data_IF_504171087029
#
_entry.id   IF_504171087029
#
_cell.length_a   1.000
_cell.length_b   1.000
_cell.length_c   1.000
_cell.angle_alpha   90.00
_cell.angle_beta   90.00
_cell.angle_gamma   90.00
#
_symmetry.space_group_name_H-M   'P 1'
#
loop_
_entity.id
_entity.type
_entity.pdbx_description
1 polymer ?
#
# COMPACT_ATOMS: atom_id res chain seq x y z
N UNK A 1 12.02 0.32 7.83
CA UNK A 1 11.27 0.81 9.26
C UNK A 1 11.75 2.48 9.34
N UNK A 2 10.37 2.66 9.69
CA UNK A 2 10.64 4.14 10.20
C UNK A 2 10.04 3.83 12.29
N UNK A 3 11.59 4.30 12.79
CA UNK A 3 11.82 4.44 13.72
C UNK A 3 11.60 5.45 14.70
N UNK A 4 10.96 5.24 16.26
CA UNK A 4 11.30 6.65 17.05
C UNK A 4 12.16 6.35 18.21
N UNK A 5 12.80 7.68 18.88
CA UNK A 5 13.13 7.15 20.13
C UNK A 5 13.18 8.60 20.67
N UNK A 6 13.16 8.58 22.29
CA UNK A 6 13.02 9.44 23.27
C UNK A 6 14.04 9.99 24.12
N UNK A 7 13.85 11.00 24.54
CA UNK A 7 14.99 11.57 24.99
C UNK A 7 13.87 12.89 26.14
N UNK A 8 14.97 13.21 27.43
CA UNK A 8 14.77 13.99 28.28
C UNK A 8 16.11 15.89 27.73
N UNK A 9 16.78 14.73 27.07
CA UNK A 9 17.64 15.88 26.89
C UNK A 9 17.92 16.11 25.22
N UNK A 10 18.38 16.90 24.20
CA UNK A 10 18.23 16.71 22.48
C UNK A 10 19.62 16.28 22.48
N UNK A 11 20.48 15.87 23.30
CA UNK A 11 21.50 15.18 22.38
C UNK A 11 22.33 14.16 23.54
N UNK A 12 21.39 13.81 23.86
CA UNK A 12 21.86 12.16 24.88
C UNK A 12 20.78 11.17 25.37
N UNK A 13 20.91 10.03 25.87
CA UNK A 13 19.91 9.63 26.70
C UNK A 13 18.81 9.54 26.20
N UNK A 14 18.95 8.93 24.94
CA UNK A 14 17.52 8.17 24.06
C UNK A 14 17.68 7.18 24.17
N UNK A 15 16.01 6.62 24.43
CA UNK A 15 15.72 5.56 24.63
C UNK A 15 14.97 5.19 23.39
N UNK A 16 15.14 3.85 22.56
CA UNK A 16 14.18 3.59 21.47
C UNK A 16 12.85 3.48 22.01
N UNK A 17 12.08 3.75 21.19
CA UNK A 17 10.55 3.73 21.54
C UNK A 17 9.60 2.36 20.41
N UNK A 18 10.20 2.16 19.75
CA UNK A 18 9.70 1.64 18.68
C UNK A 18 9.67 1.90 17.31
N UNK A 19 8.45 1.17 15.99
CA UNK A 19 8.51 1.07 14.94
C UNK A 19 6.99 1.80 15.16
N UNK A 20 7.27 3.11 14.47
CA UNK A 20 6.35 4.33 14.20
C UNK A 20 5.53 3.50 12.41
N UNK A 21 6.47 3.19 11.68
CA UNK A 21 5.27 2.47 10.06
C UNK A 21 6.60 1.72 9.52
N UNK A 22 5.97 0.77 9.15
CA UNK A 22 7.05 -0.47 8.71
C UNK A 22 6.88 -0.31 7.15
N UNK A 23 7.51 -0.31 6.48
CA UNK A 23 7.78 -0.87 4.82
C UNK A 23 6.62 -1.80 4.21
N UNK A 24 6.69 -2.58 5.13
CA UNK A 24 6.19 -3.77 4.65
C UNK A 24 5.28 -4.33 5.30
N UNK A 25 4.49 -3.14 6.26
CA UNK A 25 3.30 -3.35 6.59
C UNK A 25 3.24 -4.59 7.43
N UNK A 26 4.32 -4.72 8.07
CA UNK A 26 5.00 -5.78 9.26
C UNK A 26 4.63 -5.88 10.73
N UNK A 27 4.42 -6.83 11.83
CA UNK A 27 4.36 -6.37 13.06
C UNK A 27 2.94 -5.32 14.00
N UNK A 28 2.24 -5.82 12.66
CA UNK A 28 0.57 -5.12 13.12
C UNK A 28 -0.46 -6.09 13.17
N UNK A 29 -0.19 -6.01 14.37
CA UNK A 29 -0.78 -7.33 15.68
C UNK A 29 -0.35 -8.65 14.93
N UNK A 30 -1.27 -9.61 15.33
CA UNK A 30 -1.01 -11.25 15.34
C UNK A 30 -1.44 -11.09 13.34
N UNK A 31 -1.80 -10.37 12.83
CA UNK A 31 -2.07 -10.27 11.71
C UNK A 31 -1.29 -10.12 10.29
N UNK A 32 0.03 -9.62 10.72
CA UNK A 32 1.51 -9.42 10.38
C UNK A 32 2.24 -10.18 10.49
N UNK A 33 2.62 -11.19 10.04
CA UNK A 33 3.68 -11.68 11.35
C UNK A 33 4.76 -11.50 9.88
N UNK A 34 6.16 -11.39 10.15
CA UNK A 34 7.40 -10.64 9.34
C UNK A 34 7.58 -11.58 8.45
N UNK A 35 7.13 -12.83 8.16
CA UNK A 35 7.91 -14.07 7.27
C UNK A 35 6.74 -13.60 5.96
N UNK A 36 5.52 -13.01 6.11
CA UNK A 36 4.63 -12.53 5.25
C UNK A 36 4.09 -11.12 4.85
N UNK A 37 5.58 -9.76 4.39
CA UNK A 37 5.43 -9.16 4.40
C UNK A 37 4.68 -8.77 2.62
N UNK A 38 3.56 -7.73 2.85
CA UNK A 38 2.46 -7.01 2.24
C UNK A 38 3.04 -6.12 1.24
N UNK A 39 4.20 -5.59 1.06
CA UNK A 39 4.90 -4.46 0.16
C UNK A 39 6.16 -4.50 0.09
N UNK A 40 6.87 -4.46 -0.87
CA UNK A 40 8.44 -4.09 -1.13
C UNK A 40 8.84 -3.17 -0.35
N UNK A 41 10.06 -3.66 0.69
CA UNK A 41 10.91 -3.05 1.22
C UNK A 41 12.03 -1.84 0.68
N UNK A 42 12.34 -1.54 1.22
CA UNK A 42 13.36 -0.50 1.37
C UNK A 42 13.87 0.48 2.58
N UNK A 43 14.74 1.50 2.17
CA UNK A 43 14.89 2.78 3.27
C UNK A 43 13.74 3.47 3.48
N UNK A 44 13.37 3.95 4.39
CA UNK A 44 11.99 4.90 4.24
C UNK A 44 12.84 6.04 5.70
N UNK A 45 12.12 7.47 5.45
CA UNK A 45 12.31 8.75 6.10
C UNK A 45 10.99 8.82 6.06
N UNK A 46 10.91 10.02 7.34
CA UNK A 46 10.10 11.04 7.60
C UNK A 46 9.59 11.85 8.63
N UNK A 47 8.55 12.25 9.28
CA UNK A 47 8.13 13.07 10.23
C UNK A 47 6.91 13.25 10.61
N UNK A 48 7.28 13.59 12.03
CA UNK A 48 5.75 13.50 12.30
C UNK A 48 5.22 15.07 12.95
N UNK A 49 3.69 14.92 12.58
CA UNK A 49 3.19 16.63 12.54
C UNK A 49 1.83 16.84 12.82
N UNK A 50 1.86 17.62 13.64
CA UNK A 50 0.14 17.90 14.48
C UNK A 50 -0.70 19.23 13.60
N UNK A 51 -1.49 18.33 12.97
CA UNK A 51 -2.52 18.95 12.21
C UNK A 51 -3.79 19.00 12.66
N UNK A 52 -4.61 19.80 13.16
CA UNK A 52 -5.97 19.99 13.95
C UNK A 52 -6.34 19.41 15.06
N UNK A 53 -5.13 19.03 15.72
CA UNK A 53 -5.43 17.88 16.90
C UNK A 53 -5.28 16.37 16.97
N UNK A 54 -4.92 15.89 15.73
CA UNK A 54 -4.77 14.98 15.11
C UNK A 54 -2.85 15.17 14.80
N UNK A 55 -2.54 13.98 15.17
CA UNK A 55 -0.96 13.68 14.94
C UNK A 55 -0.80 13.07 13.88
N UNK A 56 0.21 12.64 12.76
CA UNK A 56 0.27 12.04 11.50
C UNK A 56 1.41 11.66 11.53
N UNK A 57 2.28 10.91 10.85
CA UNK A 57 3.37 10.36 10.37
C UNK A 57 3.41 10.63 8.68
N UNK A 58 4.18 11.31 8.00
CA UNK A 58 4.26 11.56 7.15
C UNK A 58 5.79 10.48 6.33
N UNK A 59 5.62 9.91 5.76
CA UNK A 59 6.74 9.19 5.35
C UNK A 59 6.45 8.81 3.77
N UNK A 60 7.62 8.22 3.13
CA UNK A 60 7.58 7.57 1.90
C UNK A 60 7.68 5.95 1.63
N UNK A 61 7.02 5.40 0.54
CA UNK A 61 7.40 4.52 0.17
C UNK A 61 8.38 4.27 -1.52
N UNK A 62 9.06 3.16 -1.47
CA UNK A 62 9.56 3.12 -3.04
C UNK A 62 8.48 2.78 -3.57
N UNK A 63 9.20 3.25 -5.20
CA UNK A 63 7.81 2.54 -6.49
C UNK A 63 8.98 2.52 -7.55
N UNK A 64 7.97 1.67 -8.84
CA UNK A 64 9.08 1.53 -9.63
C UNK A 64 10.02 0.31 -9.45
N UNK A 65 10.02 -0.52 -8.09
CA UNK A 65 11.16 -1.45 -7.61
C UNK A 65 12.40 -0.62 -7.72
N UNK A 66 12.71 0.44 -7.61
CA UNK A 66 14.01 0.72 -7.68
C UNK A 66 14.19 1.71 -6.14
N UNK A 67 15.37 2.16 -6.05
CA UNK A 67 15.46 3.00 -4.74
C UNK A 67 15.71 4.57 -4.79
N UNK A 68 15.28 4.57 -6.42
CA UNK A 68 15.38 6.32 -6.59
C UNK A 68 13.73 6.91 -6.89
N UNK A 69 12.77 5.97 -6.94
CA UNK A 69 11.34 6.31 -6.84
C UNK A 69 10.82 6.29 -5.74
N UNK A 70 9.74 7.52 -5.16
CA UNK A 70 9.56 7.73 -4.25
C UNK A 70 7.97 7.63 -4.44
N UNK A 71 7.15 7.35 -3.84
CA UNK A 71 5.52 7.85 -3.15
C UNK A 71 5.35 8.48 -1.85
N UNK A 72 5.19 9.54 -1.60
CA UNK A 72 4.77 10.34 -0.21
C UNK A 72 3.49 9.73 0.28
N UNK A 73 3.38 9.17 1.44
CA UNK A 73 2.56 8.59 2.35
C UNK A 73 2.17 9.23 3.19
N UNK A 74 1.15 9.10 4.09
CA UNK A 74 0.60 9.65 5.25
C UNK A 74 -0.20 8.89 6.47
N UNK A 75 -0.24 8.74 7.76
CA UNK A 75 -0.81 7.71 8.34
C UNK A 75 -0.86 8.94 9.92
N UNK A 76 -2.66 8.36 10.21
CA UNK A 76 -2.46 8.88 11.34
C UNK A 76 -1.81 8.41 12.91
N UNK A 77 -1.16 8.80 13.48
CA UNK A 77 -0.78 8.48 14.95
C UNK A 77 -1.52 8.41 16.20
N UNK A 78 -1.40 7.39 16.59
CA UNK A 78 -2.12 7.15 18.16
C UNK A 78 -1.35 7.19 19.30
N UNK A 79 -0.84 7.91 20.07
CA UNK A 79 -0.40 7.61 21.56
C UNK A 79 -1.21 6.36 22.89
N UNK A 80 -0.34 5.83 23.14
CA UNK A 80 -0.38 5.20 24.30
C UNK A 80 -1.18 6.07 25.78
N UNK A 81 -1.54 5.72 26.66
CA UNK A 81 -1.50 6.84 27.88
C UNK A 81 -0.14 7.11 28.36
N UNK A 82 0.61 6.54 28.35
CA UNK A 82 2.63 6.25 28.72
C UNK A 82 3.07 7.37 27.47
N UNK A 83 2.51 7.85 26.52
CA UNK A 83 3.17 8.42 25.32
C UNK A 83 4.24 7.70 24.46
N UNK A 84 4.22 6.70 24.41
CA UNK A 84 4.40 5.93 23.29
C UNK A 84 3.67 5.93 21.96
N UNK A 85 3.89 5.54 21.11
CA UNK A 85 3.51 5.86 20.01
C UNK A 85 2.80 4.34 19.89
N UNK A 86 1.52 3.90 19.02
CA UNK A 86 0.98 3.05 18.19
C UNK A 86 1.08 2.80 17.34
N UNK A 87 2.32 1.45 16.89
CA UNK A 87 2.72 1.49 15.30
C UNK A 87 1.48 1.97 14.59
N UNK A 88 2.14 3.01 13.25
CA UNK A 88 1.05 3.06 12.40
C UNK A 88 0.47 1.62 11.14
N UNK A 89 -0.69 1.37 10.78
CA UNK A 89 -1.12 0.74 9.60
C UNK A 89 -0.66 1.31 8.62
N UNK A 90 -0.37 0.96 7.21
CA UNK A 90 -0.18 1.24 5.75
C UNK A 90 -1.43 1.56 5.52
N UNK A 91 -2.08 2.54 4.58
CA UNK A 91 -3.58 2.43 4.68
C UNK A 91 -3.82 2.70 2.65
N UNK A 92 -4.92 2.83 2.45
CA UNK A 92 -5.37 4.06 1.41
C UNK A 92 -5.66 5.02 1.77
N UNK A 93 -5.86 5.31 3.26
CA UNK A 93 -6.99 6.28 3.10
C UNK A 93 -6.18 8.04 3.81
N UNK A 94 -4.83 7.80 3.85
CA UNK A 94 -4.07 8.67 4.12
C UNK A 94 -4.18 9.83 4.91
N UNK A 95 -4.83 11.31 4.76
CA UNK A 95 -4.91 12.14 5.36
C UNK A 95 -6.57 12.40 5.75
N UNK A 96 -7.36 11.07 5.16
CA UNK A 96 -8.59 11.49 5.22
C UNK A 96 -9.13 11.32 6.47
N UNK A 97 -8.33 10.19 7.50
CA UNK A 97 -8.73 10.36 8.74
C UNK A 97 -9.56 8.88 9.05
N UNK A 98 -9.92 8.15 8.38
CA UNK A 98 -10.99 6.67 8.42
C UNK A 98 -11.61 5.83 7.13
N UNK A 99 -12.03 5.34 7.09
CA UNK A 99 -12.30 4.57 5.72
C UNK A 99 -12.74 5.73 4.34
N UNK A 100 -12.06 5.30 3.70
CA UNK A 100 -13.09 5.79 2.75
C UNK A 100 -13.96 5.58 1.87
N UNK A 101 -14.79 6.23 1.35
CA UNK A 101 -16.31 5.97 0.92
C UNK A 101 -16.34 5.33 -0.40
N UNK A 102 -16.65 3.67 -0.16
CA UNK A 102 -16.53 2.89 -1.66
C UNK A 102 -17.30 3.22 -2.81
N UNK A 103 -17.91 4.51 -3.10
CA UNK A 103 -18.31 4.52 -4.13
C UNK A 103 -17.42 6.26 -4.67
N UNK A 104 -17.40 6.12 -5.93
CA UNK A 104 -16.31 6.70 -6.89
C UNK A 104 -14.96 6.24 -7.30
N UNK A 105 -14.29 7.01 -8.62
CA UNK A 105 -12.99 6.61 -8.16
C UNK A 105 -12.23 6.53 -7.81
N UNK A 106 -10.97 5.75 -7.88
CA UNK A 106 -10.01 6.05 -7.18
C UNK A 106 -8.72 5.80 -7.52
N UNK A 107 -7.65 6.25 -7.87
CA UNK A 107 -6.17 5.76 -8.47
C UNK A 107 -5.79 4.46 -7.68
N UNK A 108 -5.45 3.25 -8.80
CA UNK A 108 -4.81 2.09 -8.10
C UNK A 108 -3.69 2.43 -7.39
N UNK A 109 -3.09 3.99 -7.33
CA UNK A 109 -1.68 3.85 -7.10
C UNK A 109 -1.65 3.75 -5.62
N UNK A 110 -3.22 3.94 -4.91
CA UNK A 110 -3.36 4.05 -3.29
C UNK A 110 -3.16 2.54 -2.65
N UNK A 111 -3.06 1.36 -3.52
CA UNK A 111 -3.21 0.16 -2.77
C UNK A 111 -2.04 -0.10 -1.67
N UNK A 112 -2.41 -0.60 -0.69
CA UNK A 112 -1.31 -0.50 0.27
C UNK A 112 -0.63 -1.37 0.68
N UNK A 113 -0.78 -2.91 -0.37
CA UNK A 113 -0.31 -4.58 -0.25
C UNK A 113 -0.33 -4.28 -1.53
N UNK A 114 0.62 -5.09 -2.02
CA UNK A 114 1.24 -5.46 -3.01
C UNK A 114 2.20 -6.69 -3.07
N UNK A 115 1.71 -8.01 -3.65
CA UNK A 115 2.45 -9.11 -3.72
C UNK A 115 1.76 -10.04 -4.62
N UNK A 116 2.34 -11.22 -4.85
CA UNK A 116 2.81 -12.60 -5.66
C UNK A 116 2.81 -13.69 -4.88
N UNK A 117 1.51 -14.58 -5.13
CA UNK A 117 1.48 -15.88 -4.42
C UNK A 117 1.76 -16.02 -2.61
N UNK A 118 1.05 -15.03 -1.68
CA UNK A 118 2.12 -15.03 -0.80
C UNK A 118 2.99 -14.10 -0.42
N UNK A 119 3.82 -13.88 -1.40
CA UNK A 119 5.41 -13.18 -1.46
C UNK A 119 5.54 -11.65 -1.85
N UNK A 120 5.83 -10.85 -1.24
CA UNK A 120 6.46 -9.64 -1.92
C UNK A 120 8.02 -9.55 -2.30
N UNK A 121 8.47 -8.40 -2.71
CA UNK A 121 9.72 -8.40 -3.87
C UNK A 121 10.77 -8.08 -2.85
N UNK A 122 9.90 -7.79 -0.62
CA UNK A 122 10.53 -8.10 0.09
C UNK A 122 11.44 -9.42 0.55
N UNK A 123 10.58 -10.34 0.49
CA UNK A 123 10.90 -11.74 0.38
C UNK A 123 11.56 -12.32 -0.97
N UNK A 124 11.91 -12.12 -2.08
CA UNK A 124 12.53 -12.34 -3.17
C UNK A 124 13.98 -12.51 -2.98
N UNK A 125 14.48 -12.87 -3.87
CA UNK A 125 15.89 -13.60 -4.00
C UNK A 125 16.85 -12.07 -4.38
N UNK A 126 18.09 -11.85 -4.20
CA UNK A 126 18.64 -10.70 -4.54
C UNK A 126 18.48 -10.24 -5.79
N UNK A 127 18.05 -9.43 -6.04
CA UNK A 127 17.97 -8.80 -7.97
C UNK A 127 16.49 -9.08 -8.15
N UNK A 128 15.63 -9.51 -8.13
CA UNK A 128 14.37 -10.12 -8.00
C UNK A 128 13.41 -8.85 -8.25
N UNK A 129 14.04 -7.80 -7.46
CA UNK A 129 12.83 -6.42 -7.15
C UNK A 129 12.46 -5.90 -8.90
N UNK A 130 12.97 -6.20 -9.94
CA UNK A 130 12.79 -6.01 -11.50
C UNK A 130 12.15 -7.04 -12.28
N UNK A 131 11.52 -7.61 -11.33
CA UNK A 131 10.88 -8.88 -11.98
C UNK A 131 9.56 -9.10 -12.20
N UNK A 132 9.25 -9.22 -12.90
CA UNK A 132 7.71 -8.98 -13.95
C UNK A 132 6.76 -9.89 -13.08
N UNK A 133 6.71 -10.57 -12.00
CA UNK A 133 6.07 -11.66 -11.37
C UNK A 133 5.67 -10.44 -10.07
N UNK A 134 6.19 -9.61 -9.86
CA UNK A 134 5.41 -9.06 -8.40
C UNK A 134 5.25 -7.19 -8.94
N UNK A 135 3.89 -7.10 -8.89
CA UNK A 135 2.96 -5.89 -9.04
C UNK A 135 4.12 -5.04 -8.27
N UNK A 136 4.01 -3.75 -8.82
CA UNK A 136 4.76 -2.49 -8.60
C UNK A 136 3.90 -1.12 -8.91
N UNK A 137 3.71 0.13 -8.17
CA UNK A 137 3.54 0.82 -8.48
C UNK A 137 4.55 1.85 -9.42
N UNK A 138 4.07 2.34 -10.61
CA UNK A 138 4.79 3.02 -11.57
C UNK A 138 3.81 4.28 -11.77
N UNK A 139 4.62 5.22 -12.74
CA UNK A 139 3.75 5.55 -13.88
C UNK A 139 4.03 5.69 -15.62
N UNK A 140 3.34 6.36 -16.64
CA UNK A 140 3.78 6.72 -17.59
C UNK A 140 5.01 7.97 -17.78
N UNK A 141 5.70 7.95 -18.60
CA UNK A 141 6.43 9.38 -18.95
C UNK A 141 7.50 9.40 -17.76
N UNK A 142 8.32 10.69 -17.54
CA UNK A 142 9.47 10.76 -16.47
C UNK A 142 8.74 11.06 -14.71
N UNK A 143 9.76 10.86 -13.85
CA UNK A 143 9.22 11.54 -13.22
C UNK A 143 9.15 12.41 -12.89
N UNK A 144 7.98 13.51 -12.19
CA UNK A 144 7.40 14.65 -11.99
C UNK A 144 6.17 15.09 -13.26
N UNK A 145 6.50 14.40 -13.77
CA UNK A 145 5.18 14.36 -15.11
C UNK A 145 4.21 14.09 -14.28
N UNK A 146 2.76 14.59 -14.71
CA UNK A 146 1.66 15.30 -14.36
C UNK A 146 0.58 13.69 -14.68
N UNK A 147 0.99 12.77 -15.17
CA UNK A 147 1.04 11.48 -15.25
C UNK A 147 0.44 10.25 -14.47
N UNK A 148 -0.80 9.89 -14.63
CA UNK A 148 -1.35 9.00 -13.01
C UNK A 148 -0.50 7.76 -13.21
N UNK A 149 -0.55 7.55 -12.19
CA UNK A 149 0.46 6.52 -11.41
C UNK A 149 -0.45 5.54 -12.41
N UNK A 150 -0.25 3.99 -11.82
CA UNK A 150 -0.97 3.08 -11.94
C UNK A 150 0.12 1.58 -11.40
N UNK A 151 -0.63 0.25 -11.30
CA UNK A 151 0.02 -0.83 -11.03
C UNK A 151 0.34 -1.72 -12.00
N UNK A 152 1.88 -1.52 -12.36
CA UNK A 152 2.55 -2.91 -13.33
C UNK A 152 2.55 -4.12 -12.57
N UNK A 153 2.60 -4.99 -13.82
CA UNK A 153 2.56 -6.27 -13.18
C UNK A 153 1.95 -7.12 -12.59
N UNK A 154 0.10 -6.97 -12.65
CA UNK A 154 -0.96 -7.59 -12.47
C UNK A 154 -0.93 -8.68 -13.49
N UNK A 155 -0.28 -9.60 -12.91
CA UNK A 155 -0.35 -11.01 -13.64
C UNK A 155 -0.71 -12.20 -12.88
N UNK A 156 -0.57 -13.47 -13.03
CA UNK A 156 -1.12 -14.59 -12.73
C UNK A 156 -0.49 -14.64 -11.10
N UNK A 157 -1.63 -14.38 -10.02
CA UNK A 157 -1.46 -14.42 -8.53
C UNK A 157 -1.15 -13.36 -8.04
N UNK A 158 -0.83 -12.05 -8.38
CA UNK A 158 -1.12 -10.99 -8.43
C UNK A 158 -2.21 -9.96 -7.62
N UNK A 159 -1.60 -9.51 -6.09
CA UNK A 159 -2.20 -8.75 -5.69
C UNK A 159 -2.56 -7.52 -4.95
N UNK A 160 -3.81 -6.97 -5.48
CA UNK A 160 -3.28 -4.95 -4.98
C UNK A 160 -4.52 -5.77 -4.19
N UNK A 161 -4.12 -4.80 -2.55
CA UNK A 161 -5.01 -4.36 -1.17
C UNK A 161 -4.71 -3.36 -1.05
N UNK A 162 -6.37 -2.95 -1.03
CA UNK A 162 -6.91 -1.14 -0.65
C UNK A 162 -7.47 -1.82 1.05
N UNK A 163 -6.71 -0.43 1.65
CA UNK A 163 -7.92 -0.48 3.33
C UNK A 163 -7.82 0.95 3.73
N UNK A 164 -8.57 1.60 4.09
CA UNK A 164 -9.73 0.84 4.31
C UNK A 164 -10.97 1.53 3.66
N UNK A 165 -12.12 0.89 3.01
CA UNK A 165 -13.00 1.39 2.44
C UNK A 165 -14.26 0.71 3.26
N UNK A 166 -15.09 1.85 2.85
CA UNK A 166 -17.17 1.47 3.20
C UNK A 166 -17.94 1.04 2.00
N UNK A 167 -17.38 0.24 1.81
CA UNK A 167 -18.39 -0.54 1.12
C UNK A 167 -20.13 -1.06 0.71
N UNK A 168 -20.91 -0.18 1.69
CA UNK A 168 -22.19 -0.89 2.02
C UNK A 168 -22.99 -0.45 1.35
N UNK A 169 -23.82 -0.83 0.76
CA UNK A 169 -24.96 -0.79 -0.78
C UNK A 169 -24.05 -0.64 -1.96
N UNK A 170 -22.86 -1.29 -1.91
CA UNK A 170 -22.21 -1.19 -3.41
C UNK A 170 -22.25 -2.42 -4.14
N UNK A 171 -22.63 -2.17 -5.23
CA UNK A 171 -23.05 -3.45 -6.15
C UNK A 171 -22.43 -3.98 -7.13
N UNK A 172 -21.52 -3.03 -7.57
CA UNK A 172 -20.80 -3.48 -8.40
C UNK A 172 -19.09 -2.52 -8.07
N UNK A 173 -17.93 -3.51 -8.74
CA UNK A 173 -16.59 -3.14 -8.66
C UNK A 173 -15.90 -3.18 -10.45
N UNK A 174 -15.88 -1.46 -10.90
CA UNK A 174 -15.15 -1.31 -11.98
C UNK A 174 -13.38 -1.30 -11.97
N UNK A 175 -12.57 -2.21 -12.62
CA UNK A 175 -11.26 -1.47 -13.12
C UNK A 175 -10.87 -1.43 -14.46
N UNK A 176 -9.88 -0.42 -14.37
CA UNK A 176 -9.12 0.62 -15.74
C UNK A 176 -7.85 -0.49 -15.90
N UNK A 177 -7.69 -1.33 -17.01
CA UNK A 177 -6.76 -2.05 -17.45
C UNK A 177 -6.16 -1.85 -18.66
N UNK A 178 -5.44 -2.26 -18.77
CA UNK A 178 -4.51 -2.42 -20.68
C UNK A 178 -3.31 -3.24 -20.08
N UNK A 179 -3.15 -3.70 -21.22
CA UNK A 179 -2.34 -5.49 -21.42
C UNK A 179 -2.56 -6.22 -22.16
N UNK A 180 -1.08 -6.59 -22.73
CA UNK A 180 -1.47 -8.09 -23.89
C UNK A 180 -1.88 -9.58 -22.90
N UNK A 181 -2.77 -9.56 -22.23
CA UNK A 181 -3.06 -10.52 -21.86
C UNK A 181 -4.49 -10.50 -21.37
N UNK A 182 -4.90 -11.27 -21.27
CA UNK A 182 -6.44 -12.10 -20.58
C UNK A 182 -6.44 -13.06 -19.65
N UNK A 183 -7.80 -12.69 -18.86
CA UNK A 183 -8.08 -13.63 -17.79
C UNK A 183 -9.00 -12.73 -17.07
N UNK A 184 -8.80 -13.15 -15.64
CA UNK A 184 -9.86 -11.97 -14.89
C UNK A 184 -9.49 -11.55 -13.60
N UNK A 185 -9.75 -10.42 -12.52
CA UNK A 185 -9.74 -10.33 -11.33
C UNK A 185 -10.61 -10.64 -10.34
N UNK A 186 -10.34 -11.13 -9.40
CA UNK A 186 -11.27 -11.85 -8.46
C UNK A 186 -11.05 -10.67 -7.47
N UNK A 187 -12.08 -10.18 -6.69
CA UNK A 187 -12.74 -9.19 -5.65
C UNK A 187 -12.78 -10.09 -4.55
N UNK A 188 -12.35 -9.54 -3.35
CA UNK A 188 -12.08 -9.96 -2.38
C UNK A 188 -11.56 -9.47 -1.06
N UNK A 189 -12.36 -9.60 0.25
CA UNK A 189 -12.60 -8.48 1.39
C UNK A 189 -11.60 -9.58 2.18
N UNK A 190 -10.73 -10.39 2.33
CA UNK A 190 -9.44 -11.07 2.60
C UNK A 190 -8.91 -11.96 1.62
N UNK A 191 -7.86 -12.13 2.15
CA UNK A 191 -6.21 -12.57 0.58
C UNK A 191 -6.98 -14.02 0.78
N UNK A 192 -7.13 -15.38 1.68
CA UNK A 192 -7.50 -16.68 1.75
C UNK A 192 -8.83 -16.50 1.47
N UNK A 193 -10.59 -15.29 1.62
CA UNK A 193 -11.17 -15.14 0.92
C UNK A 193 -11.76 -16.10 -0.06
N UNK A 194 -13.40 -16.51 -0.33
CA UNK A 194 -13.88 -16.52 -1.16
C UNK A 194 -14.07 -14.94 -2.11
N UNK A 195 -14.18 -14.98 -3.49
CA UNK A 195 -14.16 -13.79 -4.43
C UNK A 195 -15.91 -13.61 -4.26
N UNK A 196 -16.27 -12.37 -3.86
CA UNK A 196 -17.16 -11.47 -4.13
C UNK A 196 -17.90 -11.57 -5.64
N UNK A 197 -17.23 -11.29 -6.68
CA UNK A 197 -17.24 -10.87 -7.50
C UNK A 197 -16.25 -11.28 -8.61
N UNK A 198 -15.98 -11.85 -9.96
CA UNK A 198 -15.03 -11.83 -10.42
C UNK A 198 -15.43 -11.21 -12.30
N UNK A 199 -14.06 -10.35 -12.41
CA UNK A 199 -13.95 -9.02 -13.67
C UNK A 199 -13.15 -9.86 -14.74
N UNK A 200 -14.09 -11.30 -15.82
CA UNK A 200 -13.10 -11.11 -16.47
C UNK A 200 -12.74 -9.41 -17.75
N UNK A 201 -11.29 -10.18 -18.34
CA UNK A 201 -10.51 -9.22 -18.72
C UNK A 201 -9.90 -9.07 -20.24
N UNK A 202 -10.45 -9.11 -21.10
CA UNK A 202 -9.21 -8.94 -22.76
C UNK A 202 -8.36 -8.01 -23.06
N UNK A 203 -7.43 -8.42 -23.75
CA UNK A 203 -6.78 -7.56 -24.35
C UNK A 203 -6.69 -6.64 -24.80
N UNK A 204 -6.23 -5.72 -24.57
CA UNK A 204 -6.16 -4.21 -24.61
C UNK A 204 -4.53 -3.37 -24.77
N UNK A 205 -4.13 -2.85 -26.00
CA UNK A 205 -3.35 -1.85 -25.72
C UNK A 205 -3.83 -0.49 -25.07
N UNK A 206 -4.78 0.05 -25.05
CA UNK A 206 -5.05 1.18 -24.51
C UNK A 206 -5.97 1.34 -23.26
N UNK A 207 -6.12 1.94 -22.36
CA UNK A 207 -6.70 1.62 -20.91
C UNK A 207 -8.40 1.41 -21.45
N UNK A 208 -8.72 0.59 -21.08
CA UNK A 208 -10.30 0.17 -20.96
C UNK A 208 -11.11 -0.20 -19.43
N UNK A 209 -11.75 -0.50 -19.31
CA UNK A 209 -12.98 -0.41 -17.92
C UNK A 209 -13.76 -1.65 -18.03
N UNK A 210 -13.52 -2.69 -17.26
CA UNK A 210 -14.33 -3.72 -16.99
C UNK A 210 -14.83 -3.81 -15.71
N UNK A 211 -16.29 -4.51 -15.50
CA UNK A 211 -17.15 -4.27 -14.23
C UNK A 211 -17.87 -5.68 -13.91
N UNK A 212 -17.65 -6.12 -12.86
CA UNK A 212 -18.50 -6.76 -12.30
C UNK A 212 -19.59 -6.46 -11.29
N UNK A 213 -20.67 -7.57 -11.24
CA UNK A 213 -21.00 -7.27 -9.93
C UNK A 213 -20.86 -8.06 -8.85
N UNK A 214 -21.07 -7.71 -8.01
CA UNK A 214 -20.61 -7.85 -6.53
C UNK A 214 -21.33 -8.49 -5.25
#
# INVERSE_FOLDING_TARGET
ELCYATSKYPNKGFTYGGVIVSNCDLYIDSYKPAEKPMYYAWNNHGGIVEINGQWYIFYHRHTNGTPFNRQACAEPIRFRDDGSIIQAEMTSCGLNGGPLIGKGEYPAYIACNLFCKHESIYTAAEGLWMDARFPKITQDGKDGDEEAGYILNMRDSATAGFKYFDCRGIEKVSIKVRGYCSGHFEIKTSWDGEPLGTIPIGFSNIWQEYTADI
#
